data_IF_412261521923
#
_entry.id   IF_412261521923
#
_cell.length_a   1.000
_cell.length_b   1.000
_cell.length_c   1.000
_cell.angle_alpha   90.00
_cell.angle_beta   90.00
_cell.angle_gamma   90.00
#
_symmetry.space_group_name_H-M   'P 1'
#
loop_
_entity.id
_entity.type
_entity.pdbx_description
1 polymer ?
#
# COMPACT_ATOMS: atom_id res chain seq x y z
N UNK A 1 13.47 -11.62 33.37
CA UNK A 1 14.73 -11.49 33.12
C UNK A 1 15.58 -13.41 33.07
N UNK A 2 15.32 -13.68 31.61
CA UNK A 2 15.88 -15.59 31.83
C UNK A 2 17.51 -15.50 31.84
N UNK A 3 17.38 -15.95 32.91
CA UNK A 3 19.23 -16.21 33.18
C UNK A 3 20.70 -17.29 32.25
N UNK A 4 19.17 -18.10 31.31
CA UNK A 4 19.87 -18.58 30.12
C UNK A 4 20.11 -18.09 29.36
N UNK A 5 19.71 -16.80 28.85
CA UNK A 5 19.44 -16.54 27.10
C UNK A 5 19.70 -14.98 27.72
N UNK A 6 19.42 -14.15 28.60
CA UNK A 6 20.25 -12.98 28.69
C UNK A 6 19.20 -12.02 28.05
N UNK A 7 18.06 -12.63 27.41
CA UNK A 7 17.22 -11.87 26.66
C UNK A 7 16.07 -11.36 27.41
N UNK A 8 15.63 -9.66 27.73
CA UNK A 8 14.70 -9.04 28.42
C UNK A 8 13.51 -9.45 27.19
N UNK A 9 12.49 -9.94 27.51
CA UNK A 9 11.12 -9.66 27.28
C UNK A 9 10.27 -8.49 27.25
N UNK A 10 10.53 -7.84 26.65
CA UNK A 10 9.93 -6.12 26.73
C UNK A 10 8.46 -6.63 26.12
N UNK A 11 7.80 -6.68 27.20
CA UNK A 11 6.12 -6.63 27.05
C UNK A 11 5.85 -5.38 25.78
N UNK A 12 4.68 -5.85 25.19
CA UNK A 12 4.11 -5.14 23.95
C UNK A 12 4.62 -4.20 23.64
N UNK A 13 5.68 -4.16 22.61
CA UNK A 13 6.18 -3.18 21.79
C UNK A 13 4.96 -2.21 21.03
N UNK A 14 4.27 -1.48 21.89
CA UNK A 14 3.79 -0.06 21.14
C UNK A 14 4.53 0.48 20.47
N UNK A 15 5.06 0.07 18.73
CA UNK A 15 6.15 0.95 18.50
C UNK A 15 5.64 2.06 18.49
N UNK A 16 6.64 3.35 18.82
CA UNK A 16 6.11 4.72 19.20
C UNK A 16 6.31 4.67 17.35
N UNK A 17 5.05 4.78 16.58
CA UNK A 17 5.26 5.50 15.51
C UNK A 17 5.32 6.46 15.52
N UNK A 18 6.80 6.87 14.33
CA UNK A 18 6.83 8.64 14.52
C UNK A 18 5.97 8.56 13.37
N UNK A 19 4.74 9.73 13.69
CA UNK A 19 4.09 10.39 13.36
C UNK A 19 4.14 10.65 11.83
N UNK A 20 3.97 9.41 10.70
CA UNK A 20 4.08 9.92 9.23
C UNK A 20 2.80 11.00 8.87
N UNK A 21 3.42 11.75 8.14
CA UNK A 21 2.35 12.78 7.46
C UNK A 21 2.72 12.55 6.08
N UNK A 22 1.19 12.62 5.37
CA UNK A 22 1.10 12.48 3.60
C UNK A 22 0.87 13.34 3.17
N UNK A 23 1.73 13.91 2.64
CA UNK A 23 1.68 15.11 1.79
C UNK A 23 0.53 14.84 0.66
N UNK A 24 -0.56 15.15 0.20
CA UNK A 24 -1.48 14.89 -0.54
C UNK A 24 -1.12 16.11 -2.36
N UNK A 25 -1.77 15.79 -3.05
CA UNK A 25 -1.74 16.04 -4.61
C UNK A 25 -1.68 17.75 -4.54
N UNK A 26 -2.58 18.29 -3.64
CA UNK A 26 -3.12 19.87 -3.28
C UNK A 26 -2.05 20.20 -2.59
N UNK A 27 -0.94 19.72 -2.34
CA UNK A 27 -0.18 20.21 -0.70
C UNK A 27 -0.41 20.06 0.35
N UNK A 28 -1.80 19.48 0.66
CA UNK A 28 -2.63 19.57 1.82
C UNK A 28 -1.77 18.57 2.85
N UNK A 29 -1.09 18.46 3.97
CA UNK A 29 -0.81 17.58 4.83
C UNK A 29 -1.97 17.05 5.89
N UNK A 30 -1.93 15.47 5.65
CA UNK A 30 -2.59 14.68 6.45
C UNK A 30 -1.70 13.83 7.13
N UNK A 31 -2.32 13.74 8.44
CA UNK A 31 -1.95 12.07 9.24
C UNK A 31 -1.95 11.02 8.95
N UNK A 32 -0.52 10.19 8.44
CA UNK A 32 -1.21 8.77 7.65
C UNK A 32 -2.27 8.26 8.41
N UNK A 33 -3.36 7.26 7.87
CA UNK A 33 -3.89 6.85 8.13
C UNK A 33 -4.38 5.12 7.31
N UNK A 34 -3.86 3.95 7.78
CA UNK A 34 -3.88 2.78 7.23
C UNK A 34 -5.47 2.35 6.70
N UNK A 35 -6.16 2.58 7.19
CA UNK A 35 -7.54 2.35 7.02
C UNK A 35 -8.19 3.43 5.94
N UNK A 36 -7.87 4.25 5.32
CA UNK A 36 -7.85 4.80 3.88
C UNK A 36 -7.52 3.75 2.70
N UNK A 37 -6.19 3.39 3.14
CA UNK A 37 -5.16 2.34 2.14
C UNK A 37 -6.07 1.05 1.59
N UNK A 38 -6.65 0.44 3.54
CA UNK A 38 -7.05 -0.73 3.18
C UNK A 38 -8.92 -0.49 2.45
N UNK A 39 -8.98 0.68 2.72
CA UNK A 39 -10.48 1.27 2.05
C UNK A 39 -10.14 0.62 0.67
N UNK A 40 -9.12 1.48 0.09
CA UNK A 40 -8.77 1.78 -1.88
C UNK A 40 -8.95 0.23 -2.20
N UNK A 41 -8.31 -0.65 -1.61
CA UNK A 41 -7.52 -2.02 -1.72
C UNK A 41 -8.73 -2.67 -1.51
N UNK A 42 -9.70 -2.66 -0.60
CA UNK A 42 -10.99 -3.79 -0.49
C UNK A 42 -12.01 -3.27 -1.83
N UNK A 43 -11.96 -1.96 -2.38
CA UNK A 43 -12.10 -1.55 -3.44
C UNK A 43 -12.15 -2.30 -4.70
N UNK A 44 -10.48 -2.10 -4.84
CA UNK A 44 -10.13 -2.61 -5.89
C UNK A 44 -10.08 -4.19 -6.21
N UNK A 45 -9.93 -4.76 -5.25
CA UNK A 45 -10.31 -6.25 -4.70
C UNK A 45 -11.90 -6.63 -5.37
N UNK A 46 -12.33 -6.08 -5.29
CA UNK A 46 -14.17 -6.31 -4.96
C UNK A 46 -14.52 -7.30 -5.74
N UNK A 47 -15.05 -8.37 -5.55
CA UNK A 47 -15.52 -9.77 -6.41
C UNK A 47 -14.89 -10.32 -6.46
N UNK A 48 -13.15 -10.49 -6.29
CA UNK A 48 -12.02 -11.21 -6.81
C UNK A 48 -12.34 -12.14 -5.89
N UNK A 49 -11.73 -13.40 -6.07
CA UNK A 49 -11.71 -14.43 -5.52
C UNK A 49 -10.28 -14.16 -4.62
N UNK A 50 -10.36 -13.39 -3.80
CA UNK A 50 -8.79 -13.29 -2.89
C UNK A 50 -9.41 -13.35 -1.39
N UNK A 51 -8.53 -14.61 -0.82
CA UNK A 51 -8.23 -14.80 0.15
C UNK A 51 -8.77 -13.50 1.17
N UNK A 52 -9.15 -13.18 2.10
CA UNK A 52 -9.23 -12.12 3.56
C UNK A 52 -7.50 -11.76 3.87
N UNK A 53 -6.69 -13.25 4.49
CA UNK A 53 -5.65 -13.15 4.99
C UNK A 53 -4.82 -12.81 3.84
N UNK A 54 -4.75 -12.43 2.52
CA UNK A 54 -4.19 -12.46 1.64
C UNK A 54 -4.00 -10.67 1.83
N UNK A 55 -5.26 -10.03 1.67
CA UNK A 55 -5.54 -8.60 1.74
C UNK A 55 -4.41 -7.89 2.87
N UNK A 56 -4.82 -9.10 4.16
CA UNK A 56 -4.20 -8.37 5.27
C UNK A 56 -2.72 -8.39 5.50
N UNK A 57 -1.73 -9.44 4.95
CA UNK A 57 -0.94 -9.70 4.54
C UNK A 57 -0.24 -8.64 3.62
N UNK A 58 -0.70 -8.42 2.39
CA UNK A 58 -0.37 -7.46 1.64
C UNK A 58 -0.62 -5.92 2.16
N UNK A 59 -1.52 -5.37 3.13
CA UNK A 59 -1.59 -4.58 3.80
C UNK A 59 -0.40 -4.07 4.84
N UNK A 60 0.04 -5.35 5.17
CA UNK A 60 1.25 -5.47 5.95
C UNK A 60 2.46 -5.07 5.69
N UNK A 61 2.42 -5.39 4.40
CA UNK A 61 3.74 -5.81 3.64
C UNK A 61 3.81 -3.97 2.92
N UNK A 62 2.76 -3.39 2.29
CA UNK A 62 2.23 -1.96 1.87
C UNK A 62 3.02 -1.18 3.07
N UNK A 63 2.64 -1.15 4.52
CA UNK A 63 2.82 -0.52 5.29
C UNK A 63 4.54 -0.68 6.05
N UNK A 64 4.67 -1.91 5.67
CA UNK A 64 6.28 -1.76 5.89
C UNK A 64 7.19 -0.79 4.71
N UNK A 65 6.42 -1.20 3.41
CA UNK A 65 7.24 -0.23 2.74
C UNK A 65 7.04 1.26 2.43
N UNK A 66 6.10 1.59 3.02
CA UNK A 66 5.65 2.91 3.32
C UNK A 66 6.48 3.46 4.61
N UNK A 67 7.08 3.06 5.43
CA UNK A 67 7.85 2.94 6.57
C UNK A 67 8.75 2.86 6.51
N UNK A 68 9.35 2.38 5.48
CA UNK A 68 11.03 2.15 5.15
C UNK A 68 11.31 3.42 4.07
N UNK A 69 10.48 3.46 3.44
CA UNK A 69 10.39 4.45 2.08
C UNK A 69 10.25 6.26 2.74
N UNK A 70 10.35 6.20 4.33
CA UNK A 70 9.47 7.51 4.68
C UNK A 70 10.47 7.59 5.90
N UNK A 71 11.20 8.82 5.98
CA UNK A 71 12.00 9.07 7.15
C UNK A 71 10.71 10.13 8.30
N UNK A 72 10.12 10.49 7.97
CA UNK A 72 8.90 11.44 8.38
C UNK A 72 7.37 11.77 7.65
N UNK A 73 7.50 11.96 6.03
CA UNK A 73 6.52 12.82 5.28
C UNK A 73 6.52 11.60 4.04
N UNK A 74 5.83 11.38 3.54
CA UNK A 74 5.77 10.31 2.02
C UNK A 74 4.30 11.16 1.28
N UNK A 75 4.82 11.17 0.55
CA UNK A 75 3.73 12.06 -0.88
C UNK A 75 2.58 11.14 -0.98
N UNK A 76 1.08 11.58 -1.09
CA UNK A 76 0.20 10.44 -1.19
C UNK A 76 0.78 9.49 -2.93
N UNK A 77 1.05 10.12 -4.20
CA UNK A 77 1.95 9.86 -4.80
C UNK A 77 2.77 8.49 -4.72
N UNK A 78 3.51 8.53 -3.73
CA UNK A 78 4.36 7.42 -3.57
C UNK A 78 3.92 6.38 -2.96
N UNK A 79 2.78 6.59 -2.01
CA UNK A 79 1.63 5.47 -1.28
C UNK A 79 1.35 4.83 -2.51
N UNK A 80 0.34 5.54 -3.58
CA UNK A 80 -0.38 5.02 -4.48
C UNK A 80 0.45 4.15 -5.63
N UNK A 81 2.00 4.33 -5.86
CA UNK A 81 2.47 3.44 -6.60
C UNK A 81 2.97 2.15 -5.51
N UNK A 82 3.68 2.51 -4.08
CA UNK A 82 3.86 1.35 -3.72
C UNK A 82 2.74 0.29 -4.15
N UNK A 83 1.32 0.81 -3.76
CA UNK A 83 0.01 0.07 -3.39
C UNK A 83 -0.42 -0.97 -4.86
N UNK A 84 -0.16 -0.20 -5.71
CA UNK A 84 0.37 -0.42 -7.44
C UNK A 84 0.96 -2.01 -7.89
N UNK A 85 2.59 -1.60 -6.66
CA UNK A 85 3.80 -2.72 -6.94
C UNK A 85 3.27 -3.62 -6.26
N UNK A 86 2.72 -3.87 -5.04
CA UNK A 86 1.89 -5.09 -4.78
C UNK A 86 0.57 -5.50 -5.35
N UNK A 87 -0.44 -4.64 -6.07
CA UNK A 87 -1.60 -5.19 -6.12
C UNK A 87 -1.13 -6.09 -7.75
N UNK A 88 -0.13 -5.37 -8.52
CA UNK A 88 0.19 -5.81 -9.56
C UNK A 88 0.74 -7.89 -9.54
N UNK A 89 1.36 -7.80 -8.16
CA UNK A 89 1.72 -9.14 -8.18
C UNK A 89 0.20 -10.12 -7.67
N UNK A 90 -0.32 -9.26 -7.07
CA UNK A 90 -1.78 -10.17 -6.09
C UNK A 90 -2.81 -10.48 -7.23
N UNK A 91 -3.21 -9.74 -7.85
CA UNK A 91 -4.54 -9.71 -8.94
C UNK A 91 -4.68 -8.51 -10.08
N UNK A 92 -4.14 -8.92 -11.92
CA UNK A 92 -4.65 -7.88 -12.22
C UNK A 92 -5.32 -6.65 -12.63
N UNK A 93 -6.64 -7.29 -11.88
CA UNK A 93 -7.87 -7.28 -12.36
C UNK A 93 -7.85 -5.79 -10.72
N UNK A 94 -7.61 -6.47 -9.79
CA UNK A 94 -7.49 -5.31 -8.65
C UNK A 94 -6.56 -4.19 -9.38
N UNK A 95 -5.72 -4.47 -9.38
CA UNK A 95 -4.35 -3.17 -10.04
C UNK A 95 -4.68 -2.11 -11.24
N UNK A 96 -5.46 -3.04 -12.50
CA UNK A 96 -6.59 -1.85 -13.00
C UNK A 96 -7.18 -1.00 -12.53
N UNK A 97 -8.21 -1.77 -11.31
CA UNK A 97 -9.29 -0.69 -10.69
C UNK A 97 -8.59 0.23 -10.07
N UNK A 98 -7.29 0.04 -9.25
CA UNK A 98 -6.82 0.87 -8.39
C UNK A 98 -6.05 1.67 -9.28
N UNK A 99 -5.07 1.70 -10.37
CA UNK A 99 -4.67 2.53 -11.13
C UNK A 99 -5.53 3.35 -11.71
N UNK A 100 -6.90 2.76 -11.99
CA UNK A 100 -8.16 3.99 -12.64
C UNK A 100 -8.48 4.64 -11.69
N UNK A 101 -8.46 4.88 -10.73
CA UNK A 101 -8.72 6.06 -8.93
C UNK A 101 -7.49 6.80 -8.98
N UNK A 102 -6.40 6.12 -9.12
CA UNK A 102 -5.15 7.00 -8.54
C UNK A 102 -4.28 8.02 -9.74
N UNK A 103 -4.76 7.82 -11.47
CA UNK A 103 -3.80 8.03 -11.86
C UNK A 103 -4.65 8.93 -12.80
N UNK A 104 -6.08 9.33 -12.68
CA UNK A 104 -7.19 10.12 -13.07
C UNK A 104 -6.65 10.02 -14.51
N UNK A 105 -6.76 8.43 -15.30
CA UNK A 105 -6.34 8.24 -16.52
C UNK A 105 -7.17 9.08 -17.15
N UNK A 106 -6.61 10.44 -17.57
CA UNK A 106 -7.60 11.77 -19.10
C UNK A 106 -6.73 10.49 -19.70
N UNK A 107 -5.89 9.74 -20.17
CA UNK A 107 -5.62 8.98 -21.59
C UNK A 107 -6.16 7.83 -21.63
N UNK A 108 -7.01 7.08 -22.17
CA UNK A 108 -7.14 5.66 -22.30
C UNK A 108 -5.95 4.62 -22.92
N UNK A 109 -5.18 5.58 -23.64
CA UNK A 109 -4.07 5.28 -24.58
C UNK A 109 -3.08 4.21 -23.79
N UNK A 110 -2.40 5.61 -22.62
CA UNK A 110 -1.80 4.87 -21.97
C UNK A 110 -2.25 3.60 -21.27
N UNK A 111 -3.35 3.39 -20.37
CA UNK A 111 -3.78 2.28 -20.21
C UNK A 111 -3.74 1.36 -20.64
N UNK A 112 -4.12 1.46 -21.88
CA UNK A 112 -3.93 0.43 -22.94
C UNK A 112 -2.56 0.19 -22.81
N UNK A 113 -1.49 1.24 -23.10
CA UNK A 113 0.10 0.58 -23.09
C UNK A 113 0.12 0.11 -22.11
N UNK A 114 0.24 0.26 -20.81
CA UNK A 114 0.52 -0.49 -19.87
C UNK A 114 -0.39 -2.32 -19.43
N UNK A 115 -1.57 -2.31 -19.88
CA UNK A 115 -1.94 -3.65 -20.18
C UNK A 115 -1.38 -4.51 -21.06
N UNK A 116 -0.89 -3.53 -22.51
CA UNK A 116 -0.28 -4.43 -23.44
C UNK A 116 1.01 -5.42 -23.26
N UNK A 117 1.61 -4.43 -21.86
CA UNK A 117 3.06 -4.70 -21.18
C UNK A 117 2.63 -6.03 -20.35
N UNK A 118 1.02 -6.56 -20.02
CA UNK A 118 1.03 -7.46 -19.35
C UNK A 118 0.48 -8.75 -19.91
N UNK A 119 0.35 -8.25 -21.48
CA UNK A 119 -0.65 -9.04 -22.65
C UNK A 119 0.14 -9.97 -23.23
N UNK A 120 1.50 -9.08 -23.60
CA UNK A 120 2.53 -10.30 -24.18
C UNK A 120 3.29 -10.88 -23.41
N UNK A 121 3.59 -12.19 -23.86
CA UNK A 121 4.11 -13.45 -23.35
C UNK A 121 5.76 -13.22 -23.32
#
# INVERSE_FOLDING_TARGET
>A
MCESCGKRFTTYEKVETIPLSVIKKDQTREQYDRSKIQGGILRACYKRPIPVEKIESLMDSIEGDIFDAADKEISSTRIGEIVMEHLKDLDAVAYVRFASVYREFKDVSTFMDELKKFMEP
#
